data_IF_109776386732
#
_entry.id   IF_109776386732
#
_cell.length_a   1.000
_cell.length_b   1.000
_cell.length_c   1.000
_cell.angle_alpha   90.00
_cell.angle_beta   90.00
_cell.angle_gamma   90.00
#
_symmetry.space_group_name_H-M   'P 1'
#
loop_
_entity.id
_entity.type
_entity.pdbx_description
1 polymer ?
#
# COMPACT_ATOMS: atom_id res chain seq x y z
N UNK A 1 -5.43 -18.77 -13.70
CA UNK A 1 -4.90 -17.68 -13.68
C UNK A 1 -3.30 -18.65 -13.20
N UNK A 2 -2.66 -18.06 -14.26
CA UNK A 2 -1.18 -18.25 -13.84
C UNK A 2 -0.40 -17.32 -12.64
N UNK A 3 0.17 -18.11 -12.36
CA UNK A 3 1.08 -17.25 -10.83
C UNK A 3 1.58 -15.65 -11.06
N UNK A 4 2.37 -15.60 -12.57
CA UNK A 4 2.83 -14.40 -13.04
C UNK A 4 1.58 -13.39 -13.05
N UNK A 5 0.33 -13.98 -13.14
CA UNK A 5 -0.50 -13.17 -13.08
C UNK A 5 -1.19 -11.99 -11.47
N UNK A 6 -0.66 -13.47 -10.75
CA UNK A 6 -1.40 -13.09 -9.27
C UNK A 6 0.48 -12.18 -8.62
N UNK A 7 1.22 -11.95 -9.14
CA UNK A 7 3.04 -11.67 -9.14
C UNK A 7 2.56 -10.08 -9.90
N UNK A 8 2.50 -9.88 -10.89
CA UNK A 8 1.81 -8.48 -11.14
C UNK A 8 0.72 -7.75 -10.64
N UNK A 9 -0.57 -8.48 -10.34
CA UNK A 9 -1.38 -7.94 -9.65
C UNK A 9 -1.11 -7.66 -8.10
N UNK A 10 -0.36 -8.24 -7.31
CA UNK A 10 0.48 -7.79 -6.17
C UNK A 10 1.21 -6.63 -6.42
N UNK A 11 2.40 -6.59 -7.42
CA UNK A 11 3.09 -5.73 -7.87
C UNK A 11 2.36 -4.30 -8.10
N UNK A 12 1.18 -4.11 -8.86
CA UNK A 12 0.62 -3.50 -9.35
C UNK A 12 -0.48 -2.59 -8.02
N UNK A 13 -0.38 -3.07 -6.90
CA UNK A 13 -0.98 -2.43 -6.18
C UNK A 13 -0.09 -2.07 -4.72
N UNK A 14 1.31 -3.26 -4.84
CA UNK A 14 2.21 -2.64 -3.74
C UNK A 14 3.39 -1.06 -3.77
N UNK A 15 3.50 -1.56 -5.58
CA UNK A 15 4.54 -0.15 -5.81
C UNK A 15 3.92 1.15 -6.08
N UNK A 16 2.40 1.47 -6.06
CA UNK A 16 1.82 2.58 -5.91
C UNK A 16 2.17 2.96 -4.49
N UNK A 17 1.91 2.43 -3.61
CA UNK A 17 1.91 2.74 -2.31
C UNK A 17 3.39 2.88 -1.38
N UNK A 18 4.26 2.08 -2.19
CA UNK A 18 5.54 2.38 -2.02
C UNK A 18 6.45 4.01 -2.12
N UNK A 19 5.20 4.52 -2.99
CA UNK A 19 5.75 5.72 -3.65
C UNK A 19 4.96 6.86 -2.82
N UNK A 20 3.54 6.46 -2.33
CA UNK A 20 2.56 7.12 -1.62
C UNK A 20 3.02 7.26 -0.24
N UNK A 21 3.35 6.20 0.72
CA UNK A 21 3.56 6.33 1.42
C UNK A 21 5.05 7.34 2.33
N UNK A 22 5.88 7.38 2.13
CA UNK A 22 7.13 8.59 2.12
C UNK A 22 6.41 9.89 1.81
N UNK A 23 5.23 10.34 1.19
CA UNK A 23 4.49 11.14 0.58
C UNK A 23 4.14 11.81 2.22
N UNK A 24 3.37 10.79 3.11
CA UNK A 24 2.49 10.80 3.90
C UNK A 24 3.61 10.94 5.27
N UNK A 25 5.21 10.71 5.42
CA UNK A 25 6.08 10.29 6.30
C UNK A 25 5.96 9.20 6.97
N UNK A 26 5.03 8.27 6.02
CA UNK A 26 5.24 6.72 6.86
C UNK A 26 6.57 5.77 6.25
N UNK A 27 6.75 4.99 6.81
CA UNK A 27 7.59 4.44 5.98
C UNK A 27 7.37 3.36 4.66
N UNK A 28 8.15 3.46 3.65
CA UNK A 28 7.73 2.79 2.46
C UNK A 28 7.68 1.15 2.64
N UNK A 29 8.16 0.67 3.68
CA UNK A 29 8.34 -0.83 4.39
C UNK A 29 6.95 -0.86 4.40
N UNK A 30 6.02 -0.55 5.10
CA UNK A 30 4.80 -0.16 5.66
C UNK A 30 3.62 -1.03 4.62
N UNK A 31 4.14 -0.79 3.04
CA UNK A 31 3.47 -1.41 1.78
C UNK A 31 2.87 -2.73 1.77
N UNK A 32 4.08 -3.56 2.19
CA UNK A 32 3.92 -5.12 2.22
C UNK A 32 2.91 -5.48 3.28
N UNK A 33 1.97 -5.04 4.48
CA UNK A 33 0.77 -4.89 4.90
C UNK A 33 -0.15 -4.89 3.73
N UNK A 34 -0.09 -4.20 3.00
CA UNK A 34 -1.35 -4.09 1.67
C UNK A 34 -1.66 -5.64 0.94
N UNK A 35 -0.39 -6.54 1.13
CA UNK A 35 -0.82 -7.19 0.84
C UNK A 35 -2.05 -8.37 1.58
N UNK A 36 -2.26 -8.03 2.93
CA UNK A 36 -3.50 -7.90 3.83
C UNK A 36 -4.30 -7.00 3.54
N UNK A 37 -5.60 -7.71 3.15
CA UNK A 37 -6.80 -6.78 3.22
C UNK A 37 -6.98 -5.54 4.45
N UNK A 38 -6.85 -6.02 5.26
CA UNK A 38 -6.87 -5.19 6.92
C UNK A 38 -5.67 -4.22 6.75
N UNK A 39 -4.22 -4.61 6.17
CA UNK A 39 -3.13 -3.73 6.17
C UNK A 39 -3.76 -2.80 5.31
N UNK A 40 -4.02 -2.91 4.16
CA UNK A 40 -4.91 -1.62 2.51
C UNK A 40 -5.12 -0.76 3.59
N UNK A 41 -6.45 -0.86 4.27
CA UNK A 41 -7.40 -0.36 5.01
C UNK A 41 -6.89 0.54 5.77
N UNK A 42 -5.92 0.14 6.86
CA UNK A 42 -5.38 1.20 8.25
C UNK A 42 -4.34 1.74 7.41
N UNK A 43 -3.66 1.69 5.80
CA UNK A 43 -2.97 2.08 5.39
C UNK A 43 -3.55 3.35 4.97
N UNK A 44 -4.92 3.39 3.84
CA UNK A 44 -5.64 4.25 3.84
C UNK A 44 -6.54 5.28 4.44
N UNK A 45 -6.47 4.63 6.07
CA UNK A 45 -7.31 5.40 6.95
C UNK A 45 -5.59 6.45 7.55
N UNK A 46 -4.85 6.05 7.76
CA UNK A 46 -3.89 6.72 8.07
C UNK A 46 -3.18 7.66 7.21
N UNK A 47 -2.87 7.88 5.82
CA UNK A 47 -2.88 8.23 4.67
C UNK A 47 -4.21 9.60 5.15
N UNK A 48 -5.13 9.20 4.73
CA UNK A 48 -6.17 10.38 4.88
C UNK A 48 -6.40 10.90 6.23
N UNK A 49 -6.30 10.27 7.30
CA UNK A 49 -6.20 11.50 8.56
C UNK A 49 -4.62 12.58 8.52
N UNK A 50 -3.84 12.30 7.77
CA UNK A 50 -2.46 13.21 7.35
C UNK A 50 -3.01 13.86 6.29
N UNK A 51 -3.81 13.74 5.65
CA UNK A 51 -4.42 15.16 4.38
C UNK A 51 -5.18 16.14 5.24
N UNK A 52 -6.10 15.71 6.19
CA UNK A 52 -6.67 16.77 6.67
C UNK A 52 -6.43 17.66 8.12
N UNK A 53 -5.00 17.18 8.22
CA UNK A 53 -4.18 18.06 9.32
C UNK A 53 -3.20 18.92 8.33
#
# INVERSE_FOLDING_TARGET
>A
MSILWFLVLSALTIVPLFKLLPQYGINPWFALTALFLPGLIVLLWIMAARVEE
#
